data_IF_307795905065
#
_entry.id   IF_307795905065
#
_cell.length_a   1.000
_cell.length_b   1.000
_cell.length_c   1.000
_cell.angle_alpha   90.00
_cell.angle_beta   90.00
_cell.angle_gamma   90.00
#
_symmetry.space_group_name_H-M   'P 1'
#
loop_
_entity.id
_entity.type
_entity.pdbx_description
1 polymer ?
#
# COMPACT_ATOMS: atom_id res chain seq x y z
N UNK A 1 3.20 31.18 -12.97
CA UNK A 1 2.60 30.81 -11.64
C UNK A 1 3.11 31.67 -10.54
N UNK A 2 1.81 32.16 -9.87
CA UNK A 2 2.07 33.47 -9.10
C UNK A 2 1.62 32.21 -8.13
N UNK A 3 0.21 31.82 -7.73
CA UNK A 3 -0.03 30.84 -6.37
C UNK A 3 1.28 29.35 -6.19
N UNK A 4 1.55 28.96 -7.22
CA UNK A 4 2.50 27.63 -7.21
C UNK A 4 1.74 26.24 -7.13
N UNK A 5 2.39 25.34 -6.84
CA UNK A 5 2.05 24.01 -6.53
C UNK A 5 1.17 24.02 -4.68
N UNK A 6 0.28 23.29 -5.25
CA UNK A 6 -0.35 22.77 -3.43
C UNK A 6 -0.39 20.95 -3.57
N UNK A 7 0.54 20.86 -2.66
CA UNK A 7 0.52 18.96 -2.75
C UNK A 7 -0.36 18.57 -1.43
N UNK A 8 -1.18 17.71 -1.53
CA UNK A 8 -2.43 17.23 -0.29
C UNK A 8 -1.67 15.66 -0.07
N UNK A 9 -1.06 15.71 1.28
CA UNK A 9 -0.34 14.54 1.54
C UNK A 9 0.99 14.12 1.55
N UNK A 10 1.81 13.55 2.50
CA UNK A 10 3.14 13.36 2.90
C UNK A 10 4.11 12.64 2.49
N UNK A 11 3.18 11.62 1.98
CA UNK A 11 3.49 10.06 1.79
C UNK A 11 4.64 9.80 1.05
N UNK A 12 4.98 8.85 0.76
CA UNK A 12 6.10 8.80 -0.61
C UNK A 12 6.37 9.22 -2.02
N UNK A 13 4.76 9.16 -2.49
CA UNK A 13 4.48 9.68 -3.97
C UNK A 13 4.79 11.65 -3.39
N UNK A 14 3.90 12.10 -2.54
CA UNK A 14 4.45 13.81 -2.17
C UNK A 14 5.77 14.26 -2.28
N UNK A 15 6.83 13.29 -2.06
CA UNK A 15 7.92 13.32 -1.48
C UNK A 15 8.75 13.31 -2.13
N UNK A 16 8.87 12.24 -3.22
CA UNK A 16 9.13 11.95 -4.72
C UNK A 16 8.87 12.88 -5.90
N UNK A 17 7.70 13.67 -5.54
CA UNK A 17 7.18 14.36 -6.81
C UNK A 17 8.10 16.05 -6.54
N UNK A 18 8.06 16.02 -4.98
CA UNK A 18 8.75 17.32 -4.59
C UNK A 18 10.13 17.06 -4.63
N UNK A 19 10.85 16.15 -4.76
CA UNK A 19 12.53 15.61 -4.80
C UNK A 19 12.39 15.63 -6.86
N UNK A 20 11.45 15.44 -7.45
CA UNK A 20 11.48 15.30 -8.42
C UNK A 20 11.37 16.79 -9.53
N UNK A 21 10.52 17.39 -8.87
CA UNK A 21 9.99 18.89 -9.25
C UNK A 21 11.07 19.82 -8.87
N UNK A 22 11.74 19.39 -7.47
CA UNK A 22 13.57 20.05 -7.67
C UNK A 22 14.33 19.36 -8.35
N UNK A 23 14.15 18.69 -9.12
CA UNK A 23 15.43 18.45 -10.63
C UNK A 23 15.08 19.72 -11.66
N UNK A 24 14.12 19.68 -11.74
CA UNK A 24 13.57 20.62 -13.12
C UNK A 24 13.51 22.23 -12.33
N UNK A 25 13.08 22.58 -11.61
CA UNK A 25 13.04 24.04 -10.51
C UNK A 25 13.10 24.25 -9.18
N UNK A 26 14.41 25.15 -9.12
CA UNK A 26 14.64 25.17 -7.78
C UNK A 26 13.80 26.18 -6.76
N UNK A 27 12.68 27.20 -7.48
CA UNK A 27 12.38 28.20 -7.43
C UNK A 27 10.75 28.54 -7.45
N UNK A 28 10.01 27.19 -7.90
CA UNK A 28 8.54 27.13 -8.10
C UNK A 28 7.77 26.88 -6.57
N UNK A 29 7.08 27.87 -6.34
CA UNK A 29 6.63 27.89 -4.74
C UNK A 29 6.02 26.73 -5.13
N UNK A 30 6.20 25.95 -3.55
CA UNK A 30 5.29 24.81 -3.48
C UNK A 30 5.05 24.67 -1.73
N UNK A 31 3.66 24.32 -1.60
CA UNK A 31 2.77 23.92 -0.36
C UNK A 31 2.65 22.69 -0.37
N UNK A 32 3.01 22.10 0.50
CA UNK A 32 2.88 20.78 1.20
C UNK A 32 1.81 20.95 2.27
N UNK A 33 0.83 20.06 2.32
CA UNK A 33 -0.20 20.10 3.02
C UNK A 33 -0.66 18.77 3.71
N UNK A 34 -0.41 18.42 4.99
CA UNK A 34 0.02 16.85 5.52
C UNK A 34 -1.34 16.28 7.04
N UNK A 35 -2.03 15.47 7.02
CA UNK A 35 -2.73 15.55 8.23
C UNK A 35 -1.87 14.78 9.11
N UNK A 36 -0.90 14.33 8.63
CA UNK A 36 0.49 13.77 9.85
C UNK A 36 0.96 14.59 9.83
N UNK A 37 2.43 14.44 10.66
CA UNK A 37 3.48 14.69 11.16
C UNK A 37 4.33 15.37 10.09
N UNK A 38 4.36 14.65 8.32
CA UNK A 38 4.97 14.72 7.14
C UNK A 38 6.59 13.93 7.37
N UNK A 39 6.77 13.65 8.43
CA UNK A 39 7.96 12.69 8.83
C UNK A 39 8.08 11.75 7.71
N UNK A 40 9.39 11.29 7.49
CA UNK A 40 9.76 10.23 6.66
C UNK A 40 10.01 9.11 7.33
N UNK A 41 9.05 8.36 6.96
CA UNK A 41 9.50 6.42 7.15
C UNK A 41 9.42 5.57 6.09
N UNK A 42 9.43 4.69 6.25
CA UNK A 42 9.37 3.78 5.07
C UNK A 42 8.33 2.58 5.15
N UNK A 43 6.96 2.81 4.90
CA UNK A 43 6.06 2.45 5.18
C UNK A 43 5.76 0.88 5.08
N UNK A 44 6.29 0.37 3.94
CA UNK A 44 6.72 -1.04 3.77
C UNK A 44 7.79 -1.81 5.10
N UNK A 45 8.04 -0.99 6.07
CA UNK A 45 8.80 -1.75 6.74
C UNK A 45 7.47 -1.79 8.36
N UNK A 46 7.23 -1.62 8.16
CA UNK A 46 5.61 -1.51 8.99
C UNK A 46 5.16 -3.21 9.11
N UNK A 47 5.74 -3.80 8.05
CA UNK A 47 5.16 -5.25 8.42
C UNK A 47 6.61 -6.30 8.82
N UNK A 48 7.38 -5.72 9.50
CA UNK A 48 8.27 -5.97 9.83
C UNK A 48 8.49 -5.71 11.17
N UNK A 49 8.34 -4.50 11.90
CA UNK A 49 8.07 -3.55 12.79
C UNK A 49 8.34 -4.52 14.17
N UNK A 50 7.51 -5.91 14.61
CA UNK A 50 7.70 -6.79 15.35
C UNK A 50 8.78 -7.21 15.94
N UNK A 51 9.47 -8.40 14.90
CA UNK A 51 10.86 -9.05 14.61
C UNK A 51 11.75 -8.14 14.82
N UNK A 52 11.81 -6.93 14.51
CA UNK A 52 12.98 -6.05 14.34
C UNK A 52 12.92 -5.44 15.70
N UNK A 53 12.06 -6.03 16.73
CA UNK A 53 11.80 -4.92 18.17
C UNK A 53 11.70 -3.57 17.65
N UNK A 54 11.41 -2.86 16.88
CA UNK A 54 11.33 -1.71 16.25
C UNK A 54 10.25 -0.72 16.88
N UNK A 55 10.43 0.84 17.31
CA UNK A 55 9.75 1.32 17.98
C UNK A 55 8.81 2.20 16.79
N UNK A 56 8.08 2.87 16.73
CA UNK A 56 7.41 3.75 15.78
C UNK A 56 8.24 4.77 15.67
N UNK A 57 8.64 5.79 16.70
CA UNK A 57 9.33 6.78 16.89
C UNK A 57 10.60 6.01 16.16
N UNK A 58 11.49 5.34 16.21
CA UNK A 58 12.57 4.85 15.63
C UNK A 58 12.80 4.00 14.06
N UNK A 59 11.65 4.44 13.37
CA UNK A 59 11.29 4.54 11.72
C UNK A 59 11.17 5.37 11.48
N UNK A 60 11.53 6.73 12.24
CA UNK A 60 11.64 8.24 11.36
C UNK A 60 13.33 8.53 11.04
N UNK A 61 13.37 8.76 9.53
CA UNK A 61 14.74 8.63 8.74
C UNK A 61 15.01 9.94 8.61
N UNK A 62 13.76 11.14 8.45
CA UNK A 62 14.07 12.01 8.24
C UNK A 62 12.70 13.02 9.02
N UNK A 63 13.28 14.04 9.28
CA UNK A 63 12.31 15.24 10.35
C UNK A 63 11.70 15.44 8.87
N UNK A 64 10.27 16.18 9.04
CA UNK A 64 9.25 16.87 8.40
C UNK A 64 9.69 18.27 7.88
N UNK A 65 10.24 19.08 8.98
CA UNK A 65 11.09 20.18 9.13
C UNK A 65 12.10 20.38 8.55
N UNK A 66 13.42 19.01 8.58
CA UNK A 66 14.37 19.31 7.32
C UNK A 66 14.48 18.98 6.34
N UNK A 67 12.98 18.23 6.00
CA UNK A 67 12.61 17.80 4.30
C UNK A 67 12.18 19.49 3.93
N UNK A 68 11.09 20.24 4.73
CA UNK A 68 10.93 21.31 4.09
C UNK A 68 11.92 22.48 3.53
N UNK A 69 12.76 22.36 4.68
CA UNK A 69 13.75 23.53 4.20
C UNK A 69 14.96 22.93 3.32
N UNK A 70 15.40 21.50 3.14
CA UNK A 70 16.16 21.24 2.10
C UNK A 70 15.37 21.26 0.65
N UNK A 71 14.15 21.09 0.50
CA UNK A 71 13.70 21.46 -0.55
C UNK A 71 13.06 22.61 -0.69
N UNK A 72 13.49 23.61 -0.22
CA UNK A 72 12.43 25.09 -0.01
C UNK A 72 10.88 25.26 -0.25
N UNK A 73 10.26 24.26 0.76
CA UNK A 73 8.89 24.31 0.42
C UNK A 73 8.15 24.40 1.50
N UNK A 74 7.04 25.35 1.32
CA UNK A 74 6.26 25.89 3.07
C UNK A 74 5.81 24.19 3.02
N UNK A 75 5.49 23.81 4.79
CA UNK A 75 4.68 22.90 5.38
C UNK A 75 3.81 23.36 6.19
N UNK A 76 2.78 22.64 5.73
CA UNK A 76 1.99 22.63 7.35
C UNK A 76 1.23 20.88 7.31
N UNK A 77 2.65 20.66 8.01
CA UNK A 77 1.67 19.42 9.34
C UNK A 77 0.84 19.57 10.06
N UNK A 78 0.24 18.34 10.14
CA UNK A 78 -1.23 17.97 11.49
C UNK A 78 -2.38 18.88 11.01
N UNK A 79 -2.62 19.23 9.80
CA UNK A 79 -3.56 19.80 9.17
C UNK A 79 -4.26 19.39 8.21
N UNK A 80 -5.83 19.17 8.26
CA UNK A 80 -6.22 18.53 7.50
C UNK A 80 -7.04 19.50 6.34
N UNK A 81 -6.86 19.07 5.11
CA UNK A 81 -7.43 19.33 4.31
C UNK A 81 -9.89 19.03 3.93
N UNK A 82 -9.84 20.21 4.35
CA UNK A 82 -11.59 19.79 4.79
C UNK A 82 -12.47 19.58 3.29
N UNK A 83 -11.79 20.82 2.46
CA UNK A 83 -12.70 20.52 1.13
C UNK A 83 -11.58 21.38 -0.32
N UNK A 84 -11.81 21.79 -1.13
CA UNK A 84 -11.48 21.53 -2.33
C UNK A 84 -12.31 22.91 -3.21
N UNK A 85 -12.47 24.12 -3.23
CA UNK A 85 -12.88 24.87 -4.27
C UNK A 85 -12.20 24.91 -5.72
N UNK A 86 -12.56 23.79 -6.49
CA UNK A 86 -11.69 24.26 -8.50
C UNK A 86 -12.37 25.35 -8.99
N UNK A 87 -13.51 26.07 -9.37
CA UNK A 87 -13.99 26.82 -9.79
C UNK A 87 -13.06 28.30 -9.54
N UNK A 88 -12.72 28.18 -8.21
CA UNK A 88 -11.88 29.57 -7.39
C UNK A 88 -9.98 29.25 -6.94
N UNK A 89 -10.25 28.08 -7.39
CA UNK A 89 -8.95 27.26 -7.00
C UNK A 89 -8.06 27.14 -6.00
N UNK A 90 -9.25 26.98 -4.88
CA UNK A 90 -8.81 26.47 -3.89
C UNK A 90 -8.88 25.44 -2.90
N UNK A 91 -7.85 25.42 -1.78
CA UNK A 91 -7.72 24.56 -0.90
C UNK A 91 -7.92 25.06 0.45
N UNK A 92 -9.08 24.81 1.08
CA UNK A 92 -9.58 25.03 2.05
C UNK A 92 -8.67 24.16 3.48
N UNK A 93 -8.83 24.37 4.37
CA UNK A 93 -8.14 23.88 5.50
C UNK A 93 -8.03 24.63 7.29
N UNK A 94 -9.09 24.12 7.76
CA UNK A 94 -9.71 24.60 8.33
C UNK A 94 -10.61 26.35 8.04
N UNK A 95 -9.85 27.10 9.20
CA UNK A 95 -10.02 28.77 9.16
C UNK A 95 -9.26 29.09 7.74
N UNK A 96 -8.08 28.64 6.87
CA UNK A 96 -7.12 28.59 6.16
C UNK A 96 -7.39 28.36 4.60
N UNK A 97 -7.17 29.25 3.98
CA UNK A 97 -7.19 28.70 2.68
C UNK A 97 -6.42 29.21 1.41
N UNK A 98 -5.71 28.17 0.48
CA UNK A 98 -4.78 28.86 -0.59
C UNK A 98 -5.10 28.70 -2.04
N UNK A 99 -5.13 29.69 -2.52
CA UNK A 99 -5.05 29.72 -3.81
C UNK A 99 -3.73 28.46 -4.38
N UNK A 100 -4.27 27.93 -5.87
CA UNK A 100 -3.32 27.49 -6.40
C UNK A 100 -3.27 27.84 -8.27
N UNK A 101 -1.92 27.27 -8.46
CA UNK A 101 -1.92 27.12 -9.82
C UNK A 101 -2.31 25.81 -10.38
N UNK A 102 -1.65 24.94 -9.56
CA UNK A 102 -2.26 23.46 -9.82
C UNK A 102 -1.88 22.87 -8.27
N UNK A 103 -2.75 22.13 -8.87
CA UNK A 103 -3.00 21.14 -7.30
C UNK A 103 -2.82 19.71 -7.34
N UNK A 104 -2.39 18.78 -6.55
CA UNK A 104 -2.02 17.59 -6.49
C UNK A 104 -2.53 17.21 -5.61
N UNK A 105 -3.48 15.71 -5.53
CA UNK A 105 -3.94 14.95 -4.79
C UNK A 105 -3.13 13.88 -4.64
N UNK A 106 -2.38 13.53 -3.32
CA UNK A 106 -1.44 12.31 -2.97
C UNK A 106 -1.94 11.95 -1.66
N UNK A 107 -3.09 11.85 -1.53
CA UNK A 107 -4.00 11.64 -0.52
C UNK A 107 -3.82 10.11 0.08
N UNK A 108 -2.99 9.31 -0.50
CA UNK A 108 -2.88 7.87 -0.53
C UNK A 108 -4.30 6.82 -0.30
N UNK A 109 -3.84 5.64 0.66
CA UNK A 109 -5.08 5.03 0.57
C UNK A 109 -5.30 4.32 2.37
N UNK A 110 -6.23 3.94 2.75
CA UNK A 110 -6.82 4.05 4.43
C UNK A 110 -6.93 2.25 4.30
N UNK A 111 -6.41 1.85 5.24
CA UNK A 111 -6.89 0.31 5.76
C UNK A 111 -8.41 -0.03 5.98
N UNK A 112 -9.07 -1.25 5.41
CA UNK A 112 -9.92 -1.21 5.55
C UNK A 112 -10.41 -2.03 6.96
N UNK A 113 -11.23 -1.98 7.69
CA UNK A 113 -11.70 -2.83 8.56
C UNK A 113 -13.23 -3.22 8.23
N UNK A 114 -13.48 -4.35 8.96
CA UNK A 114 -14.77 -5.68 8.07
C UNK A 114 -15.84 -4.94 8.85
N UNK A 115 -17.16 -5.36 8.37
CA UNK A 115 -18.30 -4.34 9.15
C UNK A 115 -18.97 -4.75 9.75
N UNK A 116 -18.37 -5.33 10.69
CA UNK A 116 -18.57 -6.29 11.94
C UNK A 116 -18.70 -5.80 13.61
N UNK A 117 -19.58 -6.29 14.58
CA UNK A 117 -19.52 -6.00 15.86
C UNK A 117 -18.31 -6.12 16.36
N UNK A 118 -18.06 -4.82 17.06
CA UNK A 118 -16.60 -5.23 17.61
C UNK A 118 -15.51 -4.39 16.91
N UNK A 119 -15.21 -3.96 15.31
CA UNK A 119 -14.56 -3.66 14.88
C UNK A 119 -13.53 -2.49 15.06
N UNK A 120 -14.43 -1.63 15.96
CA UNK A 120 -13.41 -0.39 17.13
C UNK A 120 -12.10 -1.41 18.10
N UNK A 121 -12.17 -2.77 18.25
CA UNK A 121 -11.01 -3.23 19.08
C UNK A 121 -10.04 -3.32 18.43
N UNK A 122 -10.18 -3.75 16.95
CA UNK A 122 -9.26 -4.51 16.01
C UNK A 122 -8.22 -3.19 15.92
N UNK A 123 -6.83 -3.39 14.82
CA UNK A 123 -6.02 -2.40 14.41
C UNK A 123 -5.51 -2.50 13.19
N UNK A 124 -5.29 -1.49 12.82
CA UNK A 124 -4.65 -1.36 11.23
C UNK A 124 -2.78 -1.15 11.47
N UNK A 125 -2.44 -1.36 10.38
CA UNK A 125 -0.91 -1.35 10.27
C UNK A 125 -0.63 -0.20 8.67
N UNK A 126 -0.78 0.40 8.90
CA UNK A 126 -1.23 0.89 8.01
C UNK A 126 -0.31 2.54 7.61
N UNK A 127 -0.16 3.32 8.94
CA UNK A 127 0.90 4.24 9.13
C UNK A 127 1.66 4.21 10.49
N UNK A 128 2.82 5.12 10.35
CA UNK A 128 3.40 4.89 11.55
C UNK A 128 2.63 5.30 12.83
N UNK A 129 2.14 6.55 12.91
CA UNK A 129 0.84 6.98 13.47
C UNK A 129 0.40 6.00 14.21
N UNK A 130 -0.04 5.03 13.20
CA UNK A 130 -1.58 3.87 13.86
C UNK A 130 -0.58 2.96 15.17
N UNK A 131 0.75 2.71 14.04
CA UNK A 131 1.74 1.74 15.12
C UNK A 131 2.05 2.16 15.95
N UNK A 132 1.87 3.69 16.42
CA UNK A 132 2.15 3.89 17.68
C UNK A 132 1.61 3.94 18.70
N UNK A 133 -0.42 4.23 17.78
CA UNK A 133 -1.27 4.08 18.60
C UNK A 133 -1.65 2.82 19.85
N UNK A 134 -1.02 1.63 18.58
CA UNK A 134 -1.41 0.41 18.91
C UNK A 134 0.25 -0.27 19.77
N UNK A 135 1.21 0.04 19.45
CA UNK A 135 2.89 -0.54 20.04
C UNK A 135 3.03 -1.06 20.85
N UNK A 136 2.48 -0.61 22.22
CA UNK A 136 2.67 -1.24 23.32
C UNK A 136 1.45 -3.00 23.68
N UNK A 137 0.13 -2.67 23.10
CA UNK A 137 -0.05 -4.03 23.09
C UNK A 137 -0.13 -4.31 21.88
N UNK A 138 0.35 -4.34 20.80
CA UNK A 138 1.14 -5.24 20.09
C UNK A 138 2.41 -6.02 20.17
N UNK A 139 3.21 -5.28 21.33
CA UNK A 139 4.21 -6.17 21.55
C UNK A 139 4.11 -7.07 23.01
N UNK A 140 2.93 -6.61 23.99
CA UNK A 140 2.67 -7.45 24.69
C UNK A 140 1.93 -8.70 24.28
N UNK A 141 0.89 -8.62 23.26
CA UNK A 141 0.21 -9.64 22.80
C UNK A 141 0.75 -10.80 22.93
N UNK A 142 0.97 -12.00 23.57
CA UNK A 142 1.09 -13.32 23.46
C UNK A 142 0.32 -14.05 21.74
N UNK A 143 -0.68 -14.24 21.96
CA UNK A 143 -1.51 -14.26 20.97
C UNK A 143 -2.26 -13.60 20.02
N UNK A 144 -1.78 -13.58 18.22
CA UNK A 144 -2.40 -12.61 17.88
C UNK A 144 -3.15 -12.72 16.60
N UNK A 145 -4.13 -12.44 15.99
CA UNK A 145 -5.19 -12.55 15.03
C UNK A 145 -5.05 -11.77 13.75
N UNK A 146 -4.30 -12.33 12.66
CA UNK A 146 -4.33 -11.45 11.36
C UNK A 146 -5.53 -11.89 10.76
N UNK A 147 -6.16 -10.66 10.82
CA UNK A 147 -7.43 -10.73 9.47
C UNK A 147 -6.95 -10.04 8.18
N UNK A 148 -6.91 -11.11 7.02
CA UNK A 148 -6.22 -11.32 5.70
C UNK A 148 -5.33 -11.86 5.89
N UNK A 149 -4.94 -12.68 4.28
CA UNK A 149 -4.15 -13.36 3.96
C UNK A 149 -3.70 -13.04 2.71
N UNK A 150 -3.54 -11.39 2.23
CA UNK A 150 -2.94 -11.07 1.47
C UNK A 150 -1.29 -9.98 1.59
N UNK A 151 -1.08 -10.08 0.66
CA UNK A 151 0.32 -9.34 0.65
C UNK A 151 0.78 -9.30 2.04
N UNK A 152 0.47 -8.34 2.24
CA UNK A 152 0.39 -7.33 3.73
C UNK A 152 0.07 -8.62 5.22
N UNK A 153 -1.06 -9.27 5.49
CA UNK A 153 -1.38 -10.17 6.12
C UNK A 153 -0.08 -11.16 6.23
N UNK A 154 0.07 -11.79 4.92
CA UNK A 154 1.02 -12.92 4.56
C UNK A 154 2.77 -12.64 5.70
N UNK A 155 2.92 -11.15 5.50
CA UNK A 155 4.43 -10.48 5.78
C UNK A 155 3.96 -10.30 7.47
N UNK A 156 2.82 -9.93 7.91
CA UNK A 156 2.52 -9.77 9.13
C UNK A 156 2.79 -10.74 10.25
N UNK A 157 2.05 -11.68 9.53
CA UNK A 157 2.34 -13.50 10.18
C UNK A 157 3.38 -13.98 10.41
N UNK A 158 4.34 -13.43 9.61
CA UNK A 158 5.27 -13.95 9.68
C UNK A 158 6.15 -13.48 10.12
N UNK A 159 6.03 -11.81 10.50
CA UNK A 159 6.83 -11.22 11.35
C UNK A 159 6.39 -10.91 13.09
N UNK A 160 5.05 -11.41 13.30
CA UNK A 160 4.50 -11.89 14.16
C UNK A 160 5.28 -13.38 14.92
N UNK A 161 4.95 -14.07 13.85
CA UNK A 161 5.37 -15.53 14.51
C UNK A 161 6.80 -15.38 15.25
N UNK A 162 7.79 -14.66 13.81
CA UNK A 162 9.38 -14.72 14.11
C UNK A 162 9.50 -13.88 15.35
N UNK A 163 8.55 -13.18 15.92
CA UNK A 163 9.05 -12.72 17.13
C UNK A 163 8.50 -13.36 18.68
N UNK A 164 8.20 -14.47 18.31
CA UNK A 164 8.02 -15.23 19.20
C UNK A 164 6.20 -15.73 19.39
N UNK A 165 5.20 -15.13 18.61
CA UNK A 165 3.63 -14.71 19.36
C UNK A 165 3.11 -15.98 18.52
N UNK A 166 2.23 -16.47 18.91
CA UNK A 166 1.14 -17.48 18.82
C UNK A 166 0.13 -16.46 17.49
N UNK A 167 0.01 -16.89 16.32
CA UNK A 167 -0.26 -16.34 15.62
C UNK A 167 -1.21 -17.09 14.89
N UNK A 168 -2.56 -16.95 14.57
CA UNK A 168 -3.45 -16.92 13.65
C UNK A 168 -4.12 -16.28 12.61
N UNK A 169 -3.77 -16.85 11.05
CA UNK A 169 -4.16 -15.81 10.17
C UNK A 169 -5.79 -17.04 9.41
N UNK A 170 -6.74 -15.58 9.58
CA UNK A 170 -8.01 -16.03 8.82
C UNK A 170 -8.46 -15.07 7.49
N UNK A 171 -8.36 -15.89 6.93
CA UNK A 171 -8.90 -15.29 5.51
C UNK A 171 -10.12 -15.77 4.98
N UNK A 172 -11.07 -15.38 3.86
CA UNK A 172 -12.51 -15.57 3.58
C UNK A 172 -11.99 -16.53 2.38
N UNK A 173 -10.57 -16.48 1.43
CA UNK A 173 -10.07 -16.88 0.66
C UNK A 173 -9.75 -18.07 0.32
N UNK A 174 -9.86 -19.24 -0.30
CA UNK A 174 -9.23 -20.71 -0.51
C UNK A 174 -7.96 -20.62 -0.24
N UNK A 175 -6.84 -19.89 0.05
CA UNK A 175 -5.22 -19.85 -0.04
C UNK A 175 -4.88 -18.25 0.29
N UNK A 176 -3.65 -18.10 0.53
CA UNK A 176 -2.74 -17.26 0.65
C UNK A 176 -2.48 -16.65 -0.76
N UNK A 177 -2.65 -14.67 -0.72
CA UNK A 177 -2.65 -14.02 -1.47
C UNK A 177 -3.12 -14.44 -2.72
N UNK A 178 -4.40 -15.06 -2.87
CA UNK A 178 -5.13 -15.67 -4.40
C UNK A 178 -5.33 -14.40 -4.73
N UNK A 179 -5.33 -13.08 -5.05
CA UNK A 179 -5.27 -11.76 -5.64
C UNK A 179 -4.11 -11.43 -6.44
N UNK A 180 -2.78 -12.12 -5.75
CA UNK A 180 -1.55 -12.80 -6.18
C UNK A 180 -0.74 -13.88 -7.34
N UNK A 181 -1.28 -14.78 -5.96
CA UNK A 181 -0.53 -16.48 -6.71
C UNK A 181 -1.48 -17.46 -7.23
N UNK A 182 -1.54 -18.08 -7.57
CA UNK A 182 -2.11 -18.97 -8.36
C UNK A 182 -2.14 -19.83 -6.82
N UNK A 183 -3.40 -21.42 -6.87
CA UNK A 183 -3.16 -21.79 -5.19
C UNK A 183 -2.12 -22.76 -5.48
N UNK A 184 -1.44 -23.21 -6.39
CA UNK A 184 -0.66 -24.56 -6.18
C UNK A 184 1.03 -23.48 -5.80
N UNK A 185 1.08 -22.13 -6.33
CA UNK A 185 2.26 -21.43 -5.59
C UNK A 185 2.25 -20.98 -4.50
N UNK A 186 1.15 -20.64 -3.91
CA UNK A 186 0.64 -20.38 -2.65
C UNK A 186 0.96 -21.14 -1.62
N UNK A 187 0.54 -22.65 -1.99
CA UNK A 187 1.00 -23.96 -0.96
C UNK A 187 1.82 -23.89 -0.48
N UNK A 188 3.06 -23.65 -1.41
CA UNK A 188 4.25 -23.67 -0.40
C UNK A 188 4.55 -22.83 0.76
N UNK A 189 4.16 -21.35 0.43
CA UNK A 189 3.97 -20.50 1.42
C UNK A 189 3.34 -20.69 2.47
N UNK A 190 2.27 -20.82 2.18
CA UNK A 190 1.31 -22.18 3.36
C UNK A 190 1.99 -22.46 4.05
N UNK A 191 2.75 -23.87 3.63
CA UNK A 191 3.26 -25.07 4.07
C UNK A 191 4.51 -24.38 5.14
N UNK A 192 5.09 -23.52 4.40
CA UNK A 192 6.19 -22.52 5.32
C UNK A 192 5.54 -21.83 6.51
N UNK A 193 4.11 -21.30 6.60
CA UNK A 193 3.84 -20.49 7.55
C UNK A 193 3.28 -21.47 8.78
N UNK A 194 2.91 -22.69 8.09
CA UNK A 194 2.14 -24.20 9.03
C UNK A 194 3.95 -24.24 10.01
N UNK A 195 4.67 -24.64 9.64
CA UNK A 195 6.27 -25.37 9.78
C UNK A 195 6.56 -24.00 10.44
N UNK A 196 6.30 -22.77 10.85
CA UNK A 196 6.37 -21.59 11.46
C UNK A 196 5.50 -21.80 12.85
N UNK A 197 4.70 -22.16 13.14
CA UNK A 197 3.65 -22.57 13.72
C UNK A 197 2.36 -21.72 13.51
N UNK A 198 2.74 -21.36 12.51
CA UNK A 198 0.92 -20.49 12.38
C UNK A 198 -0.12 -21.27 12.02
N UNK A 199 -1.58 -20.70 12.77
CA UNK A 199 -2.18 -21.09 12.35
C UNK A 199 -3.27 -20.77 11.16
N UNK A 200 -3.46 -21.38 10.26
CA UNK A 200 -3.99 -20.60 8.64
C UNK A 200 -5.60 -21.79 8.78
N UNK A 201 -6.49 -20.28 9.10
CA UNK A 201 -7.86 -20.52 8.59
C UNK A 201 -8.55 -19.78 7.46
N UNK A 202 -8.77 -20.71 6.30
CA UNK A 202 -9.24 -20.05 4.86
C UNK A 202 -10.56 -20.54 4.99
N UNK A 203 -11.56 -19.93 3.99
CA UNK A 203 -12.48 -19.88 3.94
C UNK A 203 -13.53 -19.24 4.91
N UNK A 204 -12.97 -18.99 6.22
CA UNK A 204 -13.40 -18.25 6.88
C UNK A 204 -13.78 -16.83 7.03
N UNK A 205 -14.55 -16.07 7.61
CA UNK A 205 -15.17 -14.72 8.19
C UNK A 205 -15.53 -14.60 9.41
N UNK A 206 -14.55 -13.12 9.53
CA UNK A 206 -14.92 -12.86 11.43
C UNK A 206 -15.90 -12.34 11.06
N UNK A 207 -16.81 -12.60 12.48
CA UNK A 207 -18.49 -11.84 12.82
C UNK A 207 -18.26 -11.14 13.62
N UNK A 208 -17.86 -11.20 14.95
CA UNK A 208 -17.59 -10.31 15.77
C UNK A 208 -16.38 -10.16 16.42
N UNK A 209 -16.08 -9.18 17.19
CA UNK A 209 -14.85 -9.24 17.87
C UNK A 209 -15.15 -8.63 19.48
N UNK A 210 -15.10 -9.48 20.56
CA UNK A 210 -15.47 -8.95 22.09
C UNK A 210 -14.44 -8.98 22.41
N UNK A 211 -14.67 -7.92 23.81
CA UNK A 211 -13.81 -7.53 24.77
C UNK A 211 -14.16 -8.44 25.75
N UNK A 212 -13.14 -9.35 26.38
CA UNK A 212 -13.03 -10.22 27.47
C UNK A 212 -12.40 -9.71 28.53
N UNK A 213 -12.08 -10.26 29.65
CA UNK A 213 -11.38 -9.75 31.49
C UNK A 213 -9.88 -9.79 30.75
N UNK A 214 -9.67 -11.28 29.72
CA UNK A 214 -8.08 -11.57 29.86
C UNK A 214 -7.79 -11.56 28.35
N UNK A 215 -8.66 -10.23 27.16
CA UNK A 215 -8.30 -10.26 25.69
C UNK A 215 -9.31 -10.02 25.26
N UNK A 216 -9.33 -10.86 23.86
CA UNK A 216 -10.45 -10.51 23.16
C UNK A 216 -10.97 -11.71 22.62
N UNK A 217 -12.22 -11.99 22.35
CA UNK A 217 -13.12 -13.26 21.63
C UNK A 217 -13.37 -12.84 20.21
N UNK A 218 -12.85 -13.58 19.14
CA UNK A 218 -12.89 -13.38 17.73
C UNK A 218 -14.06 -14.46 17.01
N UNK A 219 -15.11 -14.01 17.05
CA UNK A 219 -16.26 -15.31 16.74
C UNK A 219 -16.35 -15.55 14.90
N UNK A 220 -15.71 -16.40 14.16
CA UNK A 220 -15.94 -17.17 13.17
C UNK A 220 -17.46 -17.07 12.70
N UNK A 221 -17.36 -17.28 10.91
CA UNK A 221 -18.80 -17.65 10.46
C UNK A 221 -19.06 -19.24 10.87
N UNK A 222 -18.10 -20.18 11.26
CA UNK A 222 -18.66 -21.42 11.56
C UNK A 222 -19.07 -21.91 12.81
N UNK A 223 -19.20 -20.38 13.56
CA UNK A 223 -19.10 -20.56 15.32
C UNK A 223 -18.02 -21.27 16.36
N UNK A 224 -16.68 -20.95 15.51
CA UNK A 224 -15.92 -21.36 16.06
C UNK A 224 -15.35 -19.79 17.11
N UNK A 225 -14.97 -19.97 18.22
CA UNK A 225 -14.68 -18.80 18.91
C UNK A 225 -13.03 -18.83 19.38
N UNK A 226 -12.56 -17.76 19.17
CA UNK A 226 -10.56 -17.34 19.14
C UNK A 226 -10.43 -16.18 20.65
N UNK A 227 -10.06 -16.93 21.64
CA UNK A 227 -9.28 -16.28 22.68
C UNK A 227 -7.94 -15.33 21.99
N UNK A 228 -7.87 -14.15 21.68
CA UNK A 228 -6.88 -13.53 21.50
C UNK A 228 -6.60 -12.30 22.10
N UNK A 229 -5.08 -11.93 22.04
CA UNK A 229 -4.46 -10.38 22.58
C UNK A 229 -5.20 -8.98 22.06
N UNK A 230 -4.62 -9.55 20.55
CA UNK A 230 -4.85 -8.27 19.47
C UNK A 230 -5.43 -8.97 17.98
N UNK A 231 -6.48 -7.96 17.33
CA UNK A 231 -6.57 -8.62 15.93
C UNK A 231 -6.12 -7.43 15.03
N UNK A 232 -5.35 -7.70 14.38
CA UNK A 232 -4.47 -6.83 13.44
C UNK A 232 -5.60 -7.49 11.92
N UNK A 233 -6.14 -6.24 11.34
CA UNK A 233 -6.51 -5.95 10.18
C UNK A 233 -6.14 -5.48 8.67
N UNK A 234 -5.20 -6.56 7.92
CA UNK A 234 -4.89 -6.40 6.84
C UNK A 234 -6.00 -6.65 5.75
N UNK A 235 -6.98 -6.66 5.36
CA UNK A 235 -8.06 -6.77 4.23
C UNK A 235 -8.52 -6.26 2.92
N UNK A 236 -6.72 -5.36 3.50
CA UNK A 236 -6.71 -4.58 2.02
C UNK A 236 -6.97 -2.85 2.44
N UNK A 237 -6.42 -2.55 0.99
CA UNK A 237 -6.28 -0.99 1.60
C UNK A 237 -7.41 0.03 0.24
N UNK A 238 -8.44 1.10 0.55
CA UNK A 238 -9.06 1.25 0.02
C UNK A 238 -8.58 2.95 -0.60
N UNK A 239 -8.60 3.40 -1.95
CA UNK A 239 -8.01 4.42 -2.34
C UNK A 239 -8.92 5.78 -1.30
N UNK A 240 -8.06 6.75 -1.21
CA UNK A 240 -8.25 7.94 -0.31
C UNK A 240 -9.31 9.43 -1.79
N UNK A 241 -10.61 8.82 -2.19
CA UNK A 241 -11.01 9.38 -3.62
C UNK A 241 -11.74 10.83 -2.31
N UNK A 242 -12.46 10.80 -1.23
CA UNK A 242 -13.56 11.60 -0.59
C UNK A 242 -13.43 12.71 -0.99
N UNK A 243 -11.92 13.65 -0.75
CA UNK A 243 -11.91 14.92 -1.45
C UNK A 243 -12.08 15.28 -2.72
N UNK A 244 -11.80 14.55 -3.53
CA UNK A 244 -11.59 14.88 -4.99
C UNK A 244 -13.26 14.59 -5.19
N UNK A 245 -13.86 13.68 -4.30
CA UNK A 245 -15.36 13.43 -5.07
C UNK A 245 -16.49 14.54 -4.55
N UNK A 246 -16.20 15.44 -3.49
CA UNK A 246 -16.84 16.26 -3.00
C UNK A 246 -16.56 17.61 -3.42
N UNK A 247 -15.13 17.40 -4.57
CA UNK A 247 -15.10 18.61 -5.61
C UNK A 247 -15.60 18.46 -6.68
N UNK A 248 -16.44 17.12 -6.80
CA UNK A 248 -17.17 16.98 -8.31
C UNK A 248 -15.73 16.19 -9.52
N UNK A 249 -14.88 16.29 -8.82
CA UNK A 249 -13.52 14.74 -9.90
C UNK A 249 -14.31 13.44 -9.99
N UNK A 250 -13.83 13.08 -10.91
CA UNK A 250 -14.19 12.08 -11.23
C UNK A 250 -13.50 10.94 -10.28
N UNK A 251 -14.17 9.96 -10.26
CA UNK A 251 -13.63 8.89 -9.07
C UNK A 251 -14.29 7.47 -9.47
N UNK A 252 -13.68 6.56 -9.30
CA UNK A 252 -14.20 5.21 -9.34
C UNK A 252 -13.92 4.33 -8.07
N UNK A 253 -12.44 3.30 -8.62
CA UNK A 253 -11.94 3.20 -6.98
C UNK A 253 -10.95 3.72 -6.52
N UNK A 254 -10.25 4.87 -7.46
CA UNK A 254 -10.02 5.86 -7.31
C UNK A 254 -9.78 7.32 -7.92
N UNK A 255 -9.26 8.18 -7.94
CA UNK A 255 -9.23 9.38 -8.61
C UNK A 255 -8.74 9.15 -9.95
N UNK A 256 -9.90 9.00 -11.01
CA UNK A 256 -9.10 9.32 -12.13
C UNK A 256 -8.14 9.90 -12.41
N UNK A 257 -7.19 9.55 -13.09
CA UNK A 257 -6.37 10.40 -14.06
C UNK A 257 -5.85 9.87 -15.20
N UNK A 258 -5.67 10.46 -16.26
CA UNK A 258 -5.34 10.52 -17.76
C UNK A 258 -3.74 9.59 -17.92
N UNK A 259 -3.21 9.55 -18.85
CA UNK A 259 -1.67 9.02 -19.23
C UNK A 259 -0.83 10.44 -18.73
N UNK A 260 -1.24 11.75 -18.34
CA UNK A 260 -0.22 13.00 -18.05
C UNK A 260 -0.63 12.91 -16.34
N UNK A 261 -1.31 12.33 -15.55
CA UNK A 261 -2.05 12.33 -14.55
C UNK A 261 -2.68 13.36 -14.00
N UNK A 262 -3.57 14.10 -14.88
CA UNK A 262 -4.50 14.72 -14.80
C UNK A 262 -6.15 14.16 -14.56
N UNK A 263 -6.44 14.95 -13.81
CA UNK A 263 -8.08 14.43 -13.07
C UNK A 263 -9.17 15.06 -14.60
N UNK A 264 -10.14 14.83 -13.94
CA UNK A 264 -11.22 15.83 -14.81
C UNK A 264 -11.20 17.32 -14.67
N UNK A 265 -10.57 17.73 -14.13
CA UNK A 265 -9.87 19.05 -13.52
C UNK A 265 -8.79 19.26 -14.16
N UNK A 266 -8.74 20.52 -15.39
CA UNK A 266 -7.23 20.42 -16.15
C UNK A 266 -6.12 20.87 -14.96
N UNK A 267 -6.53 21.54 -13.79
CA UNK A 267 -5.28 22.28 -13.10
C UNK A 267 -5.38 21.06 -11.76
N UNK A 268 -6.13 20.08 -11.74
CA UNK A 268 -5.86 19.46 -10.69
C UNK A 268 -5.37 18.17 -11.23
N UNK A 269 -4.10 17.19 -10.73
CA UNK A 269 -3.79 16.18 -10.68
C UNK A 269 -3.83 14.70 -9.48
N UNK A 270 -3.69 13.84 -9.75
CA UNK A 270 -2.99 12.60 -8.34
C UNK A 270 -2.19 11.59 -8.90
N UNK A 271 -1.51 11.32 -7.64
CA UNK A 271 -0.37 9.83 -7.82
C UNK A 271 -0.35 9.60 -6.42
N UNK A 272 0.01 8.45 -6.92
CA UNK A 272 0.32 7.72 -4.91
C UNK A 272 -1.14 6.75 -5.12
N UNK A 273 -0.93 5.68 -4.44
CA UNK A 273 -2.03 4.89 -3.83
C UNK A 273 -3.57 5.36 -4.05
N UNK A 274 -3.54 6.85 -4.08
CA UNK A 274 -5.02 7.22 -4.51
C UNK A 274 -5.75 7.42 -6.22
N UNK A 275 -4.69 7.13 -6.68
CA UNK A 275 -4.88 7.75 -7.86
C UNK A 275 -5.55 6.09 -8.48
N UNK A 276 -6.17 6.50 -9.64
CA UNK A 276 -6.41 5.41 -10.56
C UNK A 276 -5.90 5.56 -12.37
N UNK A 277 -5.21 5.23 -12.86
CA UNK A 277 -4.48 4.58 -13.77
C UNK A 277 -4.83 3.91 -14.96
N UNK A 278 -5.43 4.09 -15.80
CA UNK A 278 -6.31 3.40 -16.87
C UNK A 278 -7.18 2.30 -16.42
N UNK A 279 -8.16 2.58 -15.41
CA UNK A 279 -8.84 1.65 -14.59
C UNK A 279 -8.17 1.09 -13.29
N UNK A 280 -6.81 1.29 -13.33
CA UNK A 280 -5.89 0.42 -12.24
C UNK A 280 -5.50 1.19 -11.62
N UNK A 281 -5.63 0.72 -9.92
CA UNK A 281 -4.80 1.17 -8.91
C UNK A 281 -3.66 0.43 -8.36
N UNK A 282 -2.85 0.72 -8.26
CA UNK A 282 -1.22 0.48 -8.34
C UNK A 282 -0.51 0.79 -7.17
N UNK A 283 -0.92 0.37 -6.03
CA UNK A 283 0.03 1.08 -4.59
C UNK A 283 0.73 0.42 -4.63
N UNK A 284 1.77 0.45 -5.12
CA UNK A 284 3.37 0.31 -5.50
C UNK A 284 4.13 1.24 -5.27
N UNK A 285 5.64 1.04 -5.10
CA UNK A 285 6.69 2.05 -5.05
C UNK A 285 7.31 2.34 -6.24
N UNK A 286 7.08 1.67 -7.20
CA UNK A 286 8.07 1.79 -8.81
C UNK A 286 6.66 2.16 -9.47
N UNK A 287 5.50 2.28 -9.24
CA UNK A 287 4.40 3.27 -10.20
C UNK A 287 4.37 4.63 -9.77
N UNK A 288 4.63 4.51 -8.66
CA UNK A 288 4.51 6.02 -7.63
C UNK A 288 5.77 6.70 -8.12
N UNK A 289 6.75 6.21 -8.12
CA UNK A 289 8.33 6.92 -8.26
C UNK A 289 7.96 7.18 -10.08
N UNK A 290 8.08 6.29 -11.12
CA UNK A 290 7.30 6.68 -12.07
C UNK A 290 6.45 7.86 -12.52
N UNK A 291 5.29 7.99 -11.78
CA UNK A 291 4.75 8.60 -11.49
C UNK A 291 4.76 9.87 -11.32
N UNK A 292 5.54 9.82 -10.23
CA UNK A 292 6.14 11.43 -10.00
C UNK A 292 7.29 11.81 -10.78
N UNK A 293 8.34 11.10 -11.55
CA UNK A 293 9.12 11.76 -12.50
C UNK A 293 8.25 12.16 -13.56
N UNK A 294 6.74 11.78 -14.26
CA UNK A 294 6.52 12.27 -15.32
C UNK A 294 5.65 13.18 -14.64
N UNK A 295 5.05 13.59 -13.77
CA UNK A 295 4.05 14.70 -13.21
C UNK A 295 5.25 16.12 -12.82
N UNK A 296 6.14 15.42 -12.23
CA UNK A 296 7.38 16.69 -12.01
C UNK A 296 7.20 17.68 -12.90
N UNK A 297 7.75 17.20 -14.27
CA UNK A 297 7.42 17.89 -15.30
C UNK A 297 5.94 18.55 -16.20
N UNK A 298 5.40 17.58 -15.95
CA UNK A 298 3.93 18.31 -16.22
C UNK A 298 3.27 19.17 -15.91
N UNK A 299 3.71 19.64 -14.33
CA UNK A 299 3.38 20.70 -13.36
C UNK A 299 4.10 21.85 -14.05
N UNK A 300 5.28 21.43 -14.28
CA UNK A 300 5.85 22.93 -15.26
C UNK A 300 5.82 22.83 -16.50
N UNK A 301 4.75 22.48 -17.06
CA UNK A 301 4.60 23.02 -19.05
C UNK A 301 4.94 21.90 -19.49
N UNK A 302 5.56 20.20 -19.39
CA UNK A 302 5.78 19.63 -20.58
C UNK A 302 3.99 18.87 -20.72
N UNK A 303 4.20 18.08 -21.55
CA UNK A 303 2.97 17.48 -21.86
C UNK A 303 3.30 15.68 -21.75
N UNK A 304 3.78 15.45 -21.00
CA UNK A 304 4.90 14.00 -21.06
C UNK A 304 3.81 12.86 -20.56
N UNK A 305 3.82 11.82 -21.32
CA UNK A 305 2.65 10.48 -20.73
C UNK A 305 3.75 9.20 -20.12
N UNK A 306 3.03 9.18 -19.52
CA UNK A 306 3.10 7.91 -18.29
C UNK A 306 3.75 6.82 -18.83
N UNK A 307 4.23 6.24 -18.72
CA UNK A 307 4.79 4.82 -18.87
C UNK A 307 5.19 3.90 -18.18
N UNK A 308 4.38 3.01 -18.15
CA UNK A 308 4.17 1.88 -16.88
C UNK A 308 5.00 0.40 -17.51
N UNK A 309 6.54 -0.04 -16.78
CA UNK A 309 6.84 -0.94 -18.17
C UNK A 309 6.39 -2.20 -17.12
N UNK A 310 6.64 -2.90 -17.26
CA UNK A 310 6.36 -4.73 -16.29
C UNK A 310 7.49 -3.97 -15.30
N UNK A 311 6.39 -4.46 -14.03
CA UNK A 311 7.03 -3.55 -12.51
C UNK A 311 7.19 -5.42 -11.79
N UNK A 312 8.05 -5.33 -11.25
CA UNK A 312 8.39 -6.26 -9.88
C UNK A 312 8.10 -6.00 -8.78
N UNK A 313 7.04 -6.54 -8.03
CA UNK A 313 6.34 -6.89 -6.83
C UNK A 313 7.25 -7.61 -5.81
N UNK A 314 7.80 -7.33 -5.08
CA UNK A 314 8.49 -7.97 -4.09
C UNK A 314 8.12 -8.16 -2.76
N UNK A 315 7.59 -9.44 -2.27
CA UNK A 315 6.67 -9.92 -1.23
C UNK A 315 8.37 -9.99 -0.45
N UNK A 316 7.92 -9.52 0.80
CA UNK A 316 9.05 -9.74 1.82
C UNK A 316 8.65 -10.79 3.15
N UNK A 317 8.73 -11.93 2.34
CA UNK A 317 8.52 -13.44 3.39
C UNK A 317 9.79 -14.09 3.55
N UNK A 318 10.33 -13.48 4.88
CA UNK A 318 12.13 -14.15 4.25
C UNK A 318 11.93 -15.28 4.79
N UNK A 319 11.26 -15.99 5.52
CA UNK A 319 11.41 -17.83 4.82
C UNK A 319 10.92 -18.35 3.73
N UNK A 320 10.26 -17.53 2.94
CA UNK A 320 10.36 -17.90 1.80
C UNK A 320 10.06 -16.43 0.49
N UNK A 321 11.11 -15.93 0.22
CA UNK A 321 10.82 -14.87 -0.26
C UNK A 321 10.30 -15.03 -1.78
N UNK A 322 9.79 -14.50 -2.16
CA UNK A 322 9.11 -14.34 -3.61
C UNK A 322 8.73 -12.55 -4.44
N UNK A 323 8.97 -12.83 -5.83
CA UNK A 323 8.77 -12.01 -6.72
C UNK A 323 8.14 -12.18 -8.18
N UNK A 324 7.01 -11.63 -8.29
CA UNK A 324 6.26 -11.13 -9.14
C UNK A 324 5.98 -10.45 -9.93
N UNK A 325 5.77 -10.79 -11.40
CA UNK A 325 5.36 -9.54 -12.36
C UNK A 325 4.25 -9.98 -13.32
N UNK A 326 3.89 -9.05 -13.73
CA UNK A 326 2.60 -9.25 -14.89
C UNK A 326 1.28 -9.19 -14.31
N UNK A 327 0.54 -9.92 -15.58
CA UNK A 327 -0.50 -10.50 -15.25
C UNK A 327 -1.34 -11.54 -14.55
N UNK A 328 -0.64 -11.89 -13.07
CA UNK A 328 -1.09 -13.30 -12.55
C UNK A 328 -2.50 -13.49 -12.29
N UNK A 329 -3.67 -12.09 -12.36
CA UNK A 329 -5.25 -12.98 -12.28
C UNK A 329 -5.32 -13.04 -14.04
N UNK A 330 -5.38 -12.87 -14.78
CA UNK A 330 -5.41 -13.28 -16.16
C UNK A 330 -6.09 -15.32 -16.07
N UNK A 331 -7.23 -14.96 -16.61
CA UNK A 331 -7.96 -16.32 -16.37
C UNK A 331 -7.35 -17.47 -17.25
N UNK A 332 -7.26 -16.72 -18.62
CA UNK A 332 -6.89 -17.42 -19.66
C UNK A 332 -5.23 -18.31 -19.60
N UNK A 333 -4.73 -17.79 -18.29
CA UNK A 333 -3.04 -18.71 -18.25
C UNK A 333 -3.33 -19.81 -18.03
N UNK A 334 -1.87 -20.55 -18.90
CA UNK A 334 -1.81 -22.19 -18.68
C UNK A 334 -0.41 -21.61 -17.63
N UNK A 335 -0.63 -22.20 -16.00
CA UNK A 335 0.75 -21.55 -15.49
C UNK A 335 1.70 -23.36 -15.37
N UNK A 336 3.19 -22.92 -16.23
CA UNK A 336 4.12 -23.88 -15.85
C UNK A 336 5.23 -23.67 -14.86
N UNK A 337 4.46 -24.73 -13.60
CA UNK A 337 5.33 -24.54 -12.47
C UNK A 337 6.31 -25.61 -12.62
N UNK A 338 7.43 -24.71 -12.18
CA UNK A 338 9.00 -25.93 -11.37
C UNK A 338 8.99 -25.59 -9.96
N UNK A 339 8.58 -26.75 -9.48
CA UNK A 339 9.21 -26.84 -8.06
C UNK A 339 10.04 -27.53 -7.65
N UNK A 340 11.66 -27.27 -6.97
CA UNK A 340 12.19 -27.44 -6.39
C UNK A 340 12.69 -27.56 -4.40
N UNK A 341 13.72 -28.21 -3.75
CA UNK A 341 13.75 -27.47 -3.02
C UNK A 341 14.20 -26.34 -2.73
N UNK A 342 15.07 -25.85 -4.03
CA UNK A 342 15.46 -24.43 -3.97
C UNK A 342 14.88 -23.34 -4.31
N UNK A 343 13.39 -23.83 -4.59
CA UNK A 343 12.39 -22.87 -4.89
C UNK A 343 11.48 -23.16 -5.84
N UNK A 344 10.94 -22.26 -6.49
CA UNK A 344 9.96 -22.46 -7.61
C UNK A 344 10.39 -21.47 -8.37
N UNK A 345 9.37 -21.41 -9.64
CA UNK A 345 9.50 -21.00 -10.82
C UNK A 345 8.10 -21.38 -11.25
N UNK A 346 6.97 -20.01 -11.38
CA UNK A 346 5.70 -20.37 -12.23
C UNK A 346 5.80 -19.10 -13.23
N UNK A 347 5.55 -19.25 -14.62
CA UNK A 347 5.18 -19.30 -15.81
C UNK A 347 4.14 -18.97 -16.21
N UNK A 348 3.43 -18.12 -15.96
CA UNK A 348 1.82 -17.58 -16.84
C UNK A 348 1.95 -17.27 -18.13
N UNK A 349 1.54 -18.45 -19.17
CA UNK A 349 1.99 -18.26 -20.73
C UNK A 349 0.30 -18.37 -21.30
N UNK A 350 -0.20 -17.27 -22.21
CA UNK A 350 -1.15 -17.24 -23.22
C UNK A 350 -0.98 -18.49 -23.99
N UNK A 351 -2.44 -18.42 -24.77
CA UNK A 351 -2.29 -19.80 -25.93
C UNK A 351 -1.58 -19.35 -26.66
N UNK A 352 -1.21 -18.01 -27.31
CA UNK A 352 0.10 -18.10 -27.81
C UNK A 352 1.55 -18.36 -27.62
N UNK A 353 1.12 -18.69 -26.63
CA UNK A 353 2.82 -19.20 -25.61
C UNK A 353 3.47 -17.84 -25.43
N UNK A 354 2.76 -16.52 -25.04
CA UNK A 354 3.92 -15.33 -24.74
C UNK A 354 3.62 -15.63 -23.17
N UNK A 355 4.52 -15.02 -22.50
CA UNK A 355 4.84 -14.90 -21.15
C UNK A 355 3.93 -13.83 -20.83
N UNK A 356 2.86 -14.05 -19.82
CA UNK A 356 1.85 -12.64 -19.32
C UNK A 356 2.57 -12.42 -17.74
N UNK A 357 2.93 -13.61 -17.08
CA UNK A 357 2.93 -13.23 -15.69
C UNK A 357 4.15 -14.50 -15.47
N UNK A 358 4.72 -13.90 -14.16
CA UNK A 358 5.55 -15.22 -13.68
C UNK A 358 5.39 -14.94 -12.16
N UNK A 359 6.19 -16.13 -11.36
CA UNK A 359 6.40 -16.07 -9.61
C UNK A 359 7.83 -16.43 -9.99
N UNK A 360 8.72 -16.02 -9.10
CA UNK A 360 9.64 -16.62 -8.39
C UNK A 360 10.01 -17.07 -7.11
N UNK A 361 10.70 -18.08 -6.38
CA UNK A 361 10.85 -17.83 -4.94
C UNK A 361 12.18 -18.15 -4.83
N UNK A 362 12.64 -17.38 -3.42
CA UNK A 362 14.24 -18.18 -2.97
C UNK A 362 15.28 -18.35 -4.39
N UNK A 363 15.86 -19.29 -4.28
CA UNK A 363 17.28 -19.58 -5.43
C UNK A 363 17.06 -19.06 -6.44
N UNK A 364 15.50 -18.74 -7.27
CA UNK A 364 14.87 -19.11 -8.29
C UNK A 364 14.69 -17.36 -8.80
N UNK A 365 14.63 -16.99 -7.91
CA UNK A 365 14.32 -14.98 -7.44
C UNK A 365 15.52 -14.07 -8.58
N UNK A 366 16.83 -14.56 -8.63
CA UNK A 366 17.69 -14.19 -9.59
C UNK A 366 17.32 -14.51 -11.19
N UNK A 367 16.61 -15.09 -11.27
CA UNK A 367 15.87 -15.45 -13.21
C UNK A 367 14.74 -13.95 -13.18
N UNK A 368 14.41 -13.08 -11.69
CA UNK A 368 13.39 -12.45 -11.79
C UNK A 368 13.37 -11.42 -13.38
N UNK A 369 14.68 -10.48 -13.07
CA UNK A 369 15.12 -9.33 -14.43
C UNK A 369 14.70 -9.93 -15.58
N UNK A 370 15.60 -11.17 -15.54
CA UNK A 370 15.20 -11.87 -17.07
C UNK A 370 13.91 -12.11 -17.48
N UNK A 371 13.07 -12.38 -16.60
CA UNK A 371 12.13 -12.63 -16.85
C UNK A 371 10.62 -11.27 -17.46
N UNK A 372 11.31 -10.36 -16.05
CA UNK A 372 10.68 -9.00 -16.34
C UNK A 372 10.64 -9.02 -17.86
N UNK A 373 11.74 -9.09 -18.40
CA UNK A 373 12.06 -8.17 -20.07
C UNK A 373 11.49 -9.43 -21.08
N UNK A 374 11.18 -10.58 -20.17
CA UNK A 374 10.68 -11.66 -21.34
C UNK A 374 8.73 -10.94 -21.35
N UNK A 375 8.41 -10.45 -20.45
CA UNK A 375 7.09 -10.22 -20.09
C UNK A 375 6.27 -9.25 -21.64
N UNK A 376 5.60 -9.48 -22.04
CA UNK A 376 4.36 -8.80 -22.82
C UNK A 376 2.97 -8.63 -21.99
N UNK A 377 3.22 -7.53 -22.06
CA UNK A 377 2.14 -6.93 -21.00
C UNK A 377 0.95 -6.53 -22.37
N UNK A 378 -0.56 -6.45 -22.11
CA UNK A 378 -1.48 -6.86 -23.15
C UNK A 378 -2.21 -5.72 -22.78
#
# INVERSE_FOLDING_TARGET
MNNGIVIVGSGFAARQLVKNIRKHSAEVPIRLVAADSADEYNKPDLSHVISLNQGAEAMTRQQAGAFAEQFNLTLHANSWVSSLDPKNKLVNCGERQWHYDKLVLATGSSALLPPVAGKELMTTLNSQQEYQACEARLRDARRVMILGGGLIGSELAMDFCRAGKEVVLVDNASHLMASLLPAEVSGRLQSRLNEMGVELLFNQRLEAVSQMESGLCATLNNGRELQVDAVVSAIGLRPNVGLAQHAGLEVNRGIKVNSQLQTSDPDIYALGDCAEIDGKVLPFLQPIQLSAMTLAKNLLGASDTLSLPAMLVKVKTPEMPLHLAGETQRRDLIWQITASPQGLIAKGMDAEQQLRAFIVSEDHMKQAFSLVRELQLG
#
